data_IF_402582242469
#
_entry.id   IF_402582242469
#
_cell.length_a   1.000
_cell.length_b   1.000
_cell.length_c   1.000
_cell.angle_alpha   90.00
_cell.angle_beta   90.00
_cell.angle_gamma   90.00
#
_symmetry.space_group_name_H-M   'P 1'
#
loop_
_entity.id
_entity.type
_entity.pdbx_description
1 polymer ?
#
# COMPACT_ATOMS: atom_id res chain seq x y z
N UNK A 1 -3.31 -5.83 56.76
CA UNK A 1 -2.34 -6.66 56.09
C UNK A 1 -2.86 -8.36 55.95
N UNK A 2 -3.82 -8.45 54.99
CA UNK A 2 -4.84 -9.94 54.75
C UNK A 2 -4.63 -10.11 53.67
N UNK A 3 -4.00 -9.51 52.14
CA UNK A 3 -4.21 -9.51 51.15
C UNK A 3 -2.99 -9.55 50.79
N UNK A 4 -1.65 -10.01 51.04
CA UNK A 4 -0.72 -10.00 49.91
C UNK A 4 -0.76 -11.32 48.72
N UNK A 5 -0.79 -11.83 48.73
CA UNK A 5 -1.35 -13.27 48.09
C UNK A 5 -2.10 -12.23 46.83
N UNK A 6 -3.58 -11.91 46.95
CA UNK A 6 -4.44 -11.47 45.64
C UNK A 6 -3.47 -10.57 45.15
N UNK A 7 -2.84 -9.58 45.80
CA UNK A 7 -2.33 -8.31 45.49
C UNK A 7 -1.42 -8.72 44.37
N UNK A 8 -0.23 -10.23 44.36
CA UNK A 8 0.41 -10.61 43.39
C UNK A 8 0.06 -11.29 42.35
N UNK A 9 -1.61 -11.74 42.33
CA UNK A 9 -2.43 -12.76 41.73
C UNK A 9 -2.36 -11.45 40.53
N UNK A 10 -3.03 -10.31 40.63
CA UNK A 10 -3.57 -9.35 40.06
C UNK A 10 -2.34 -8.59 39.34
N UNK A 11 -1.15 -7.99 39.49
CA UNK A 11 0.03 -8.18 38.71
C UNK A 11 0.43 -8.73 38.19
N UNK A 12 0.30 -10.35 38.41
CA UNK A 12 0.69 -11.64 36.94
C UNK A 12 0.03 -11.34 36.01
N UNK A 13 -1.83 -11.04 36.15
CA UNK A 13 -2.32 -10.68 35.01
C UNK A 13 -2.16 -10.11 34.52
N UNK A 14 -2.31 -8.28 35.03
CA UNK A 14 -1.87 -7.72 33.91
C UNK A 14 -0.22 -7.49 33.06
N UNK A 15 0.66 -8.75 32.77
CA UNK A 15 1.60 -8.56 32.20
C UNK A 15 1.16 -9.44 31.07
N UNK A 16 0.07 -10.13 30.64
CA UNK A 16 -0.52 -10.11 29.16
C UNK A 16 -0.81 -8.52 28.58
N UNK A 17 0.92 -8.25 27.68
CA UNK A 17 1.22 -7.22 26.79
C UNK A 17 0.08 -7.71 25.56
N UNK A 18 -0.99 -7.01 25.76
CA UNK A 18 -1.60 -6.35 24.53
C UNK A 18 -0.87 -6.87 23.33
N UNK A 19 -0.95 -8.38 22.46
CA UNK A 19 -0.34 -8.05 21.13
C UNK A 19 -1.04 -6.64 20.28
N UNK A 20 -1.23 -5.76 20.47
CA UNK A 20 -1.47 -4.87 19.29
C UNK A 20 -1.21 -5.02 17.96
N UNK A 21 -2.20 -6.05 17.17
CA UNK A 21 -1.82 -6.32 16.03
C UNK A 21 -1.31 -4.38 15.68
N UNK A 22 0.22 -3.97 15.59
CA UNK A 22 0.18 -3.32 14.72
C UNK A 22 -0.16 -3.07 13.17
N UNK A 23 -1.37 -1.87 13.02
CA UNK A 23 -1.45 -2.18 11.31
C UNK A 23 -0.82 -1.54 10.64
N UNK A 24 0.02 -2.36 10.06
CA UNK A 24 1.64 -2.05 9.31
C UNK A 24 1.04 -1.94 8.36
N UNK A 25 1.04 -0.69 7.68
CA UNK A 25 1.00 -0.41 5.78
C UNK A 25 2.40 -0.51 5.18
N UNK A 26 2.59 -1.51 5.52
CA UNK A 26 3.93 -2.51 4.23
C UNK A 26 3.44 -3.21 3.17
N UNK A 27 4.50 -3.18 2.35
CA UNK A 27 4.70 -3.94 1.17
C UNK A 27 4.26 -6.01 1.25
N UNK A 28 3.83 -6.34 2.31
CA UNK A 28 3.37 -7.50 2.88
C UNK A 28 1.87 -7.65 2.78
N UNK A 29 1.53 -6.53 3.85
CA UNK A 29 -0.09 -5.88 3.71
C UNK A 29 -0.33 -6.13 2.27
N UNK A 30 0.39 -4.98 1.48
CA UNK A 30 -0.11 -4.32 0.06
C UNK A 30 -0.22 -5.75 -0.57
N UNK A 31 1.00 -6.40 -0.80
CA UNK A 31 0.55 -7.67 -1.37
C UNK A 31 -0.67 -8.56 -1.23
N UNK A 32 -0.38 -8.74 -0.20
CA UNK A 32 -2.61 -9.73 0.32
C UNK A 32 -3.01 -8.91 -0.30
N UNK A 33 -3.19 -7.69 0.18
CA UNK A 33 -4.14 -7.09 -0.11
C UNK A 33 -5.04 -6.44 -1.70
N UNK A 34 -4.06 -6.81 -2.66
CA UNK A 34 -3.88 -6.72 -4.20
C UNK A 34 -3.64 -7.95 -4.26
N UNK A 35 -3.75 -9.39 -4.03
CA UNK A 35 -4.25 -10.78 -4.35
C UNK A 35 -5.58 -10.33 -4.29
N UNK A 36 -6.26 -10.34 -3.24
CA UNK A 36 -7.43 -10.36 -3.07
C UNK A 36 -8.19 -9.25 -3.99
N UNK A 37 -7.81 -8.10 -4.51
CA UNK A 37 -8.01 -7.25 -5.39
C UNK A 37 -8.29 -8.11 -6.82
N UNK A 38 -7.74 -8.82 -7.31
CA UNK A 38 -7.63 -9.02 -8.37
C UNK A 38 -7.81 -10.65 -8.48
N UNK A 39 -8.11 -11.21 -7.84
CA UNK A 39 -8.49 -12.82 -7.42
C UNK A 39 -10.20 -12.86 -8.26
N UNK A 40 -10.91 -13.86 -8.42
CA UNK A 40 -11.99 -14.25 -9.43
C UNK A 40 -12.83 -14.33 -8.01
N UNK A 41 -11.98 -14.53 -6.70
CA UNK A 41 -13.45 -14.99 -5.91
C UNK A 41 -12.90 -14.22 -4.68
N UNK A 42 -12.94 -12.69 -5.22
CA UNK A 42 -12.64 -11.86 -3.73
C UNK A 42 -13.50 -11.86 -2.75
N UNK A 43 -13.36 -12.88 -1.40
CA UNK A 43 -14.20 -12.47 -0.41
C UNK A 43 -13.99 -11.65 0.69
N UNK A 44 -12.63 -10.77 0.72
CA UNK A 44 -13.10 -9.75 1.65
C UNK A 44 -12.44 -8.52 0.85
N UNK A 45 -13.83 -7.99 1.24
CA UNK A 45 -14.17 -6.70 0.49
C UNK A 45 -12.93 -5.61 0.90
N UNK A 46 -12.74 -5.60 2.33
CA UNK A 46 -12.04 -5.22 3.09
C UNK A 46 -10.37 -4.02 2.55
N UNK A 47 -9.96 -5.79 2.30
CA UNK A 47 -9.22 -5.97 2.02
C UNK A 47 -8.65 -5.43 0.27
N UNK A 48 -9.71 -5.57 -0.56
CA UNK A 48 -9.78 -5.46 -1.90
C UNK A 48 -10.27 -3.78 -2.28
N UNK A 49 -10.64 -3.20 -0.53
CA UNK A 49 -11.15 -2.11 -0.88
C UNK A 49 -9.59 -1.01 -0.95
N UNK A 50 -8.83 -1.86 0.49
CA UNK A 50 -7.47 -1.11 0.45
C UNK A 50 -6.06 -0.99 -0.26
N UNK A 51 -5.84 -2.05 -1.53
CA UNK A 51 -5.49 -2.29 -2.41
C UNK A 51 -5.62 -1.22 -3.49
N UNK A 52 -7.51 -0.99 -3.91
CA UNK A 52 -7.53 0.15 -4.88
C UNK A 52 -8.20 1.40 -4.19
N UNK A 53 -7.94 1.12 -2.80
CA UNK A 53 -7.76 2.76 -2.51
C UNK A 53 -6.19 3.66 -2.07
N UNK A 54 -5.31 2.72 -2.19
CA UNK A 54 -4.24 3.44 -2.31
C UNK A 54 -3.68 3.57 -3.30
N UNK A 55 -3.66 2.86 -4.55
CA UNK A 55 -3.50 3.14 -5.80
C UNK A 55 -4.43 4.64 -6.27
N UNK A 56 -5.68 4.57 -6.41
CA UNK A 56 -6.89 5.50 -6.50
C UNK A 56 -5.54 7.07 -4.96
N UNK A 57 -5.73 6.95 -4.44
CA UNK A 57 -4.86 8.01 -3.92
C UNK A 57 -3.41 8.23 -4.23
N UNK A 58 -2.90 7.46 -4.88
CA UNK A 58 -1.48 7.85 -5.09
C UNK A 58 -1.81 8.15 -6.63
N UNK A 59 -2.48 7.77 -7.51
CA UNK A 59 -3.28 8.33 -8.76
C UNK A 59 -3.60 10.07 -8.73
N UNK A 60 -4.39 10.23 -7.26
CA UNK A 60 -4.81 11.24 -6.83
C UNK A 60 -3.50 12.48 -6.67
N UNK A 61 -2.77 11.93 -6.24
CA UNK A 61 -1.54 12.57 -5.51
C UNK A 61 -0.26 12.82 -6.68
N UNK A 62 -0.68 12.25 -7.91
CA UNK A 62 0.09 11.83 -9.01
C UNK A 62 -0.26 13.28 -9.89
N UNK A 63 -1.35 13.25 -9.60
CA UNK A 63 -1.79 14.42 -10.42
C UNK A 63 -1.99 15.78 -9.89
N UNK A 64 -1.75 15.33 -8.48
CA UNK A 64 -1.93 17.31 -7.24
C UNK A 64 -0.49 17.59 -7.38
N UNK A 65 0.19 16.49 -7.59
CA UNK A 65 1.68 17.21 -7.88
C UNK A 65 2.50 17.53 -8.98
N UNK A 66 1.94 17.28 -10.33
CA UNK A 66 2.01 17.64 -11.51
C UNK A 66 1.42 18.88 -11.62
N UNK A 67 0.09 19.15 -11.00
CA UNK A 67 -0.42 20.23 -11.06
C UNK A 67 0.34 21.57 -10.40
N UNK A 68 0.84 20.91 -9.47
CA UNK A 68 0.73 22.09 -7.95
C UNK A 68 2.81 22.44 -7.88
N UNK A 69 3.35 21.03 -8.48
CA UNK A 69 4.75 21.28 -8.40
C UNK A 69 5.54 20.69 -9.61
N UNK A 70 5.05 21.14 -10.81
CA UNK A 70 5.16 20.49 -12.21
C UNK A 70 7.05 20.00 -12.02
N UNK A 71 8.38 21.42 -11.67
CA UNK A 71 9.20 21.72 -12.14
C UNK A 71 10.11 20.44 -11.10
N UNK A 72 9.45 20.19 -10.13
CA UNK A 72 10.73 19.29 -9.08
C UNK A 72 9.62 17.73 -8.96
N UNK A 73 9.07 17.57 -9.83
CA UNK A 73 7.93 16.52 -9.53
C UNK A 73 8.26 15.15 -10.83
N UNK A 74 8.70 14.33 -10.74
CA UNK A 74 8.79 13.20 -11.55
C UNK A 74 7.84 12.19 -11.37
N UNK A 75 6.73 12.50 -11.99
CA UNK A 75 5.31 11.68 -11.91
C UNK A 75 5.63 10.65 -12.83
N UNK A 76 4.35 9.39 -12.98
CA UNK A 76 4.15 8.59 -14.11
C UNK A 76 2.63 8.65 -14.64
N UNK A 77 2.34 7.86 -16.15
CA UNK A 77 1.75 8.33 -16.73
C UNK A 77 1.03 7.30 -17.67
N UNK A 78 -0.39 6.93 -16.56
CA UNK A 78 -1.00 5.96 -16.89
C UNK A 78 -1.81 6.59 -18.60
N UNK A 79 -1.67 5.29 -18.80
CA UNK A 79 -2.79 5.82 -20.56
C UNK A 79 -4.03 5.63 -20.21
N UNK A 80 -4.40 5.90 -21.24
CA UNK A 80 -6.43 6.30 -20.89
C UNK A 80 -6.62 4.82 -21.32
N UNK A 81 -8.48 4.39 -20.31
CA UNK A 81 -8.74 3.29 -20.16
C UNK A 81 -7.93 2.08 -19.44
N UNK A 82 -6.65 2.54 -19.31
CA UNK A 82 -5.98 1.53 -17.83
C UNK A 82 -6.55 1.61 -16.21
N UNK A 83 -8.08 0.62 -16.07
CA UNK A 83 -8.37 0.92 -14.91
C UNK A 83 -7.94 0.12 -13.75
N UNK A 84 -8.17 0.50 -12.37
CA UNK A 84 -7.68 0.27 -11.45
C UNK A 84 -7.48 -1.53 -10.85
N UNK A 85 -7.84 -2.06 -11.63
CA UNK A 85 -7.91 -3.80 -11.12
C UNK A 85 -6.58 -3.83 -11.91
N UNK A 86 -6.01 -3.51 -13.06
CA UNK A 86 -5.00 -3.63 -14.29
C UNK A 86 -3.84 -2.85 -13.36
N UNK A 87 -3.91 -1.62 -12.97
CA UNK A 87 -2.98 -1.10 -11.82
C UNK A 87 -2.47 -2.14 -10.69
N UNK A 88 -3.62 -2.48 -10.26
CA UNK A 88 -3.04 -3.75 -9.08
C UNK A 88 -2.45 -4.71 -9.37
N UNK A 89 -2.77 -5.46 -10.80
CA UNK A 89 -1.77 -6.38 -11.07
C UNK A 89 -0.50 -5.64 -11.67
N UNK A 90 -0.20 -4.80 -11.70
CA UNK A 90 1.13 -3.82 -11.97
C UNK A 90 1.74 -3.96 -10.61
N UNK A 91 1.07 -3.59 -9.57
CA UNK A 91 1.51 -3.37 -8.04
C UNK A 91 1.72 -4.83 -7.53
N UNK A 92 1.09 -6.11 -7.59
CA UNK A 92 1.53 -7.46 -7.69
C UNK A 92 2.42 -8.03 -7.92
N UNK A 93 2.54 -7.49 -9.53
CA UNK A 93 3.80 -7.86 -10.46
C UNK A 93 5.25 -7.49 -10.04
N UNK A 94 4.81 -6.00 -9.41
CA UNK A 94 6.06 -5.16 -9.09
C UNK A 94 6.47 -6.14 -7.73
N UNK A 95 5.84 -5.83 -6.65
CA UNK A 95 5.74 -7.05 -5.55
C UNK A 95 6.43 -8.48 -5.36
N UNK A 96 5.69 -8.90 -6.35
CA UNK A 96 6.47 -10.28 -6.69
C UNK A 96 8.09 -10.15 -7.29
N UNK A 97 8.14 -9.40 -8.03
CA UNK A 97 9.67 -9.38 -8.59
C UNK A 97 10.47 -8.89 -7.62
N UNK A 98 9.85 -7.60 -6.28
CA UNK A 98 11.01 -7.47 -4.98
C UNK A 98 10.71 -7.57 -3.99
N UNK A 99 10.52 -8.45 -4.04
CA UNK A 99 10.18 -9.13 -2.13
C UNK A 99 11.31 -8.77 -1.32
N UNK A 100 12.29 -8.73 -1.35
CA UNK A 100 13.17 -7.97 -0.23
C UNK A 100 12.66 -6.26 -0.22
N UNK A 101 11.82 -5.40 -0.67
CA UNK A 101 11.28 -4.47 -0.59
C UNK A 101 10.48 -4.58 0.34
N UNK A 102 9.57 -5.77 0.47
CA UNK A 102 8.23 -5.79 1.00
C UNK A 102 7.90 -5.50 2.93
N UNK A 103 8.95 -4.98 3.19
CA UNK A 103 8.91 -4.21 4.74
C UNK A 103 9.40 -3.08 4.56
N UNK A 104 9.33 -2.40 3.05
CA UNK A 104 8.96 -1.34 2.73
C UNK A 104 7.35 -0.31 3.42
N UNK A 105 7.23 0.62 3.46
CA UNK A 105 5.64 1.19 3.09
C UNK A 105 5.20 0.93 1.99
N UNK A 106 4.01 0.81 1.89
CA UNK A 106 3.36 0.35 0.89
C UNK A 106 3.05 1.46 0.61
N UNK A 107 2.21 2.57 0.03
CA UNK A 107 2.30 4.03 -0.72
C UNK A 107 3.65 4.07 -1.46
N UNK A 108 5.20 3.85 -0.58
CA UNK A 108 5.87 3.83 -1.36
C UNK A 108 6.29 2.96 -2.44
N UNK A 109 5.68 1.49 -2.44
CA UNK A 109 5.91 0.93 -3.17
C UNK A 109 5.00 0.70 -4.23
N UNK A 110 3.85 0.95 -3.70
CA UNK A 110 2.13 1.74 -4.86
C UNK A 110 3.13 2.61 -6.12
N UNK A 111 3.90 3.74 -5.59
CA UNK A 111 4.37 4.83 -6.62
C UNK A 111 5.68 4.10 -7.10
N UNK A 112 6.43 3.54 -6.93
CA UNK A 112 7.72 2.87 -7.58
C UNK A 112 6.67 1.63 -8.61
N UNK A 113 6.08 0.89 -8.14
CA UNK A 113 5.36 0.20 -9.49
C UNK A 113 4.48 0.75 -10.22
N UNK A 114 3.77 1.93 -10.16
CA UNK A 114 3.29 2.54 -11.00
C UNK A 114 4.68 3.62 -11.67
N UNK A 115 5.56 3.95 -11.38
CA UNK A 115 6.51 4.48 -12.27
C UNK A 115 7.53 3.65 -13.25
N UNK A 116 7.54 2.17 -12.56
CA UNK A 116 8.30 1.63 -13.54
C UNK A 116 7.47 0.73 -14.53
N UNK A 117 5.71 0.77 -14.59
CA UNK A 117 5.15 -0.19 -15.17
C UNK A 117 4.43 1.68 -16.40
N UNK A 118 4.64 2.62 -16.01
CA UNK A 118 3.99 4.09 -16.56
C UNK A 118 5.01 5.14 -16.69
N UNK A 119 6.23 5.10 -17.21
CA UNK A 119 7.29 5.83 -16.99
C UNK A 119 6.48 6.91 -18.07
N UNK A 120 6.23 7.92 -18.15
CA UNK A 120 6.35 9.30 -18.60
C UNK A 120 7.31 9.36 -19.69
N UNK A 121 7.19 9.19 -21.20
CA UNK A 121 7.48 9.51 -22.36
C UNK A 121 7.86 11.09 -22.07
N UNK A 122 9.11 11.77 -22.14
CA UNK A 122 9.49 13.04 -22.16
C UNK A 122 8.91 13.26 -23.59
N UNK A 123 7.99 14.72 -23.11
CA UNK A 123 7.03 15.57 -24.40
C UNK A 123 8.12 15.50 -25.39
N UNK A 124 8.37 15.20 -26.74
CA UNK A 124 9.14 15.83 -27.96
C UNK A 124 8.43 16.64 -27.77
N UNK A 125 9.79 18.16 -28.09
CA UNK A 125 9.03 19.62 -28.56
C UNK A 125 7.79 19.48 -29.58
N UNK A 126 6.90 19.95 -29.42
CA UNK A 126 6.03 19.94 -30.27
C UNK A 126 6.60 21.34 -31.01
N UNK A 127 6.53 20.81 -32.66
CA UNK A 127 7.22 21.47 -33.66
C UNK A 127 6.28 23.22 -33.21
#
# INVERSE_FOLDING_TARGET
>A
MKYPILTLLIVLFSHQSLWADEFKFDGHELLYNCQQAISKEASDFVRVGFCFGQIRGINDMNILFKEFIPDTYTGYCVPNGVTLGQQARVVLEYLDKHQKDLDKESTVLVLAAQLEAFPCEQKSPEP
#
